data_IF_899159784246
#
_entry.id   IF_899159784246
#
_cell.length_a   1.000
_cell.length_b   1.000
_cell.length_c   1.000
_cell.angle_alpha   90.00
_cell.angle_beta   90.00
_cell.angle_gamma   90.00
#
_symmetry.space_group_name_H-M   'P 1'
#
loop_
_entity.id
_entity.type
_entity.pdbx_description
1 polymer ?
#
# COMPACT_ATOMS: atom_id res chain seq x y z
N UNK A 1 1.02 -18.71 4.87
CA UNK A 1 -0.08 -18.09 5.82
C UNK A 1 -1.62 -17.69 5.26
N UNK A 2 -2.61 -17.66 5.60
CA UNK A 2 -3.76 -17.11 4.88
C UNK A 2 -4.42 -15.39 5.31
N UNK A 3 -3.20 -14.64 5.99
CA UNK A 3 -3.16 -13.77 6.61
C UNK A 3 -2.49 -12.37 5.58
N UNK A 4 -2.76 -10.70 5.41
CA UNK A 4 -2.45 -9.82 5.22
C UNK A 4 -2.07 -9.19 6.21
N UNK A 5 -1.01 -8.43 7.09
CA UNK A 5 -0.94 -7.32 7.69
C UNK A 5 -0.32 -6.54 6.84
N UNK A 6 -0.84 -4.96 7.17
CA UNK A 6 -0.53 -3.77 5.90
C UNK A 6 -0.45 -2.84 7.33
N UNK A 7 0.44 -2.63 7.25
CA UNK A 7 1.52 -1.02 8.50
C UNK A 7 1.69 0.13 7.96
N UNK A 8 1.92 0.87 7.87
CA UNK A 8 2.31 2.64 7.42
C UNK A 8 2.61 3.08 8.71
N UNK A 9 2.69 4.43 8.11
CA UNK A 9 2.79 6.09 9.35
C UNK A 9 2.01 6.76 8.62
N UNK A 10 1.29 7.77 9.56
CA UNK A 10 0.31 8.63 8.64
C UNK A 10 1.05 9.95 8.64
N UNK A 11 2.67 10.56 8.38
CA UNK A 11 3.11 11.12 8.23
C UNK A 11 4.54 10.88 7.98
N UNK A 12 5.80 11.46 7.47
CA UNK A 12 7.47 11.66 7.34
C UNK A 12 7.82 12.39 7.75
N UNK A 13 7.09 13.69 8.10
CA UNK A 13 8.02 14.90 9.11
C UNK A 13 6.88 15.65 9.96
N UNK A 14 6.84 15.00 11.16
CA UNK A 14 6.11 15.88 12.01
C UNK A 14 5.53 17.14 12.31
N UNK A 15 7.16 17.90 12.22
CA UNK A 15 6.77 19.39 12.05
C UNK A 15 5.39 20.14 11.28
N UNK A 16 5.72 19.37 9.96
CA UNK A 16 5.09 20.08 8.99
C UNK A 16 3.82 19.27 8.70
N UNK A 17 3.70 18.11 9.37
CA UNK A 17 2.80 16.80 9.07
C UNK A 17 3.25 16.41 7.57
N UNK A 18 4.47 16.37 7.11
CA UNK A 18 4.53 16.28 5.68
C UNK A 18 4.21 14.34 5.28
N UNK A 19 4.10 13.98 4.16
CA UNK A 19 3.62 12.89 3.70
C UNK A 19 4.59 12.57 2.50
N UNK A 20 5.08 12.97 2.31
CA UNK A 20 6.07 12.51 0.80
C UNK A 20 6.97 11.10 1.48
N UNK A 21 7.19 10.03 0.53
CA UNK A 21 8.29 8.88 0.97
C UNK A 21 7.72 8.37 2.28
N UNK A 22 6.42 8.26 2.50
CA UNK A 22 5.85 7.18 3.14
C UNK A 22 5.96 5.59 3.00
N UNK A 23 6.75 5.20 3.92
CA UNK A 23 7.02 3.41 4.24
C UNK A 23 5.37 2.63 4.07
N UNK A 24 5.10 2.04 3.55
CA UNK A 24 4.40 1.05 3.72
C UNK A 24 4.76 -0.79 3.74
N UNK A 25 3.91 -1.41 4.81
CA UNK A 25 4.63 -2.34 4.89
C UNK A 25 3.87 -3.92 4.45
N UNK A 26 4.03 -4.86 3.75
CA UNK A 26 2.85 -5.85 3.42
C UNK A 26 3.52 -7.38 4.90
N UNK A 27 2.84 -7.65 5.80
CA UNK A 27 3.32 -9.24 6.40
C UNK A 27 1.88 -10.26 5.90
N UNK A 28 2.89 -11.93 5.76
CA UNK A 28 2.05 -12.44 5.53
C UNK A 28 1.59 -12.46 3.76
N UNK A 29 1.76 -13.37 3.27
CA UNK A 29 1.02 -14.07 1.89
C UNK A 29 -0.12 -14.22 1.23
N UNK A 30 -1.53 -14.03 2.15
CA UNK A 30 -2.98 -13.50 2.00
C UNK A 30 -2.80 -14.69 1.25
N UNK A 31 -2.73 -15.95 1.42
CA UNK A 31 -3.12 -17.18 0.94
C UNK A 31 -2.34 -17.33 0.06
N UNK A 32 -1.13 -17.13 -0.55
CA UNK A 32 -0.85 -16.91 -1.86
C UNK A 32 -1.19 -16.20 -2.65
N UNK A 33 -1.73 -15.35 -2.96
CA UNK A 33 -1.99 -13.95 -3.68
C UNK A 33 -1.03 -12.74 -3.57
N UNK A 34 0.40 -13.24 -3.09
CA UNK A 34 0.54 -11.95 -2.90
C UNK A 34 2.51 -12.33 -2.96
N UNK A 35 3.34 -12.07 -3.74
CA UNK A 35 4.91 -12.60 -3.89
C UNK A 35 5.22 -11.62 -2.38
N UNK A 36 6.25 -11.77 -1.63
CA UNK A 36 6.61 -11.81 -0.17
C UNK A 36 7.90 -11.55 -0.52
N UNK A 37 8.81 -10.79 0.58
CA UNK A 37 10.24 -10.35 0.80
C UNK A 37 10.91 -9.45 -0.09
N UNK A 38 10.16 -8.86 -0.94
CA UNK A 38 10.10 -7.55 -2.00
C UNK A 38 10.72 -6.35 -1.29
N UNK A 39 11.33 -5.53 -1.62
CA UNK A 39 11.74 -4.01 -1.70
C UNK A 39 11.27 -3.27 -2.89
N UNK A 40 10.22 -2.41 -3.04
CA UNK A 40 10.32 -1.76 -4.06
C UNK A 40 9.97 -0.41 -3.61
N UNK A 41 10.90 0.52 -4.79
CA UNK A 41 10.60 1.44 -4.81
C UNK A 41 9.35 1.88 -5.37
N UNK A 42 9.03 2.69 -4.24
CA UNK A 42 7.45 3.19 -4.57
C UNK A 42 7.10 5.01 -5.07
N UNK A 43 8.25 5.20 -5.69
CA UNK A 43 8.50 6.73 -6.86
C UNK A 43 7.88 8.06 -5.94
N UNK A 44 7.69 7.53 -4.98
CA UNK A 44 7.37 9.22 -4.36
C UNK A 44 5.23 8.73 -4.27
N UNK A 45 5.16 7.36 -4.21
CA UNK A 45 3.28 7.03 -4.99
C UNK A 45 2.48 7.70 -3.66
N UNK A 46 1.69 7.91 -3.34
CA UNK A 46 0.52 8.14 -2.07
C UNK A 46 0.93 6.78 -0.96
N UNK A 47 0.73 7.42 0.29
CA UNK A 47 0.86 5.99 1.27
C UNK A 47 -0.28 5.53 1.27
N UNK A 48 -1.12 5.25 0.48
CA UNK A 48 -2.29 4.75 0.43
C UNK A 48 -2.11 3.23 -0.31
N UNK A 49 -0.97 3.63 -1.37
CA UNK A 49 -1.11 2.49 -2.37
C UNK A 49 -1.27 1.35 -2.27
N UNK A 50 -0.56 0.73 -1.16
CA UNK A 50 -0.53 -0.86 -0.31
C UNK A 50 -1.73 -1.16 -0.27
N UNK A 51 -2.48 -0.21 0.56
CA UNK A 51 -3.87 -0.78 1.07
C UNK A 51 -4.83 -0.88 0.11
N UNK A 52 -4.88 0.06 -1.34
CA UNK A 52 -5.25 0.17 -2.26
C UNK A 52 -5.45 -1.31 -3.07
N UNK A 53 -3.59 -1.41 -3.19
CA UNK A 53 -3.66 -2.78 -3.37
C UNK A 53 -4.63 -3.98 -2.48
N UNK A 54 -4.51 -4.21 -1.26
CA UNK A 54 -5.12 -4.82 -0.86
C UNK A 54 -6.62 -4.92 -0.47
N UNK A 55 -6.96 -3.94 -0.66
CA UNK A 55 -8.48 -3.86 -1.08
C UNK A 55 -8.58 -5.02 -2.60
N UNK A 56 -8.08 -4.01 -3.62
CA UNK A 56 -7.82 -5.04 -4.53
C UNK A 56 -7.95 -6.61 -4.83
N UNK A 57 -7.00 -6.93 -3.67
CA UNK A 57 -6.52 -8.25 -3.28
C UNK A 57 -8.25 -9.04 -2.76
N UNK A 58 -8.25 -8.15 -2.00
CA UNK A 58 -9.50 -8.81 -1.41
C UNK A 58 -10.75 -8.57 -1.84
N UNK A 59 -10.95 -8.38 -3.36
CA UNK A 59 -12.25 -7.76 -3.99
C UNK A 59 -13.04 -7.22 -4.05
N UNK A 60 -12.50 -5.88 -3.22
CA UNK A 60 -13.22 -4.77 -3.03
C UNK A 60 -12.93 -4.03 -4.59
N UNK A 61 -14.33 -3.76 -4.90
CA UNK A 61 -14.44 -3.15 -6.25
C UNK A 61 -14.26 -1.54 -6.07
N UNK A 62 -13.11 -0.12 -5.80
CA UNK A 62 -13.50 0.78 -6.15
C UNK A 62 -12.44 1.46 -6.98
N UNK A 63 -12.81 2.48 -8.13
CA UNK A 63 -12.13 3.32 -8.96
C UNK A 63 -10.56 3.66 -8.17
N UNK A 64 -10.77 4.34 -7.07
CA UNK A 64 -9.77 4.73 -6.52
C UNK A 64 -9.93 4.55 -4.97
N UNK A 65 -8.66 5.02 -3.85
CA UNK A 65 -8.78 5.10 -2.42
C UNK A 65 -7.99 6.29 -2.05
N UNK A 66 -8.43 6.59 -0.78
CA UNK A 66 -7.29 7.73 -0.27
C UNK A 66 -8.25 9.08 -0.46
N UNK A 67 -7.77 10.09 -0.25
CA UNK A 67 -8.01 11.86 -0.30
C UNK A 67 -6.94 12.59 -0.77
N UNK A 68 -7.34 13.56 -1.52
CA UNK A 68 -5.95 15.09 -1.74
C UNK A 68 -4.80 13.96 -1.98
N UNK A 69 -4.05 14.49 -1.52
CA UNK A 69 -2.50 13.68 -1.79
C UNK A 69 -2.15 12.42 -1.79
N UNK A 70 -3.27 11.99 -0.90
CA UNK A 70 -3.20 10.07 -0.51
C UNK A 70 -4.04 9.72 -1.45
N UNK A 71 -4.67 10.34 -2.41
CA UNK A 71 -5.58 9.64 -3.77
C UNK A 71 -5.02 8.89 -4.84
N UNK A 72 -5.05 7.34 -4.60
CA UNK A 72 -4.58 6.68 -5.96
C UNK A 72 -5.43 5.84 -6.49
N UNK A 73 -5.21 5.27 -7.78
CA UNK A 73 -6.04 4.51 -8.28
C UNK A 73 -5.27 3.28 -9.15
N UNK A 74 -4.08 3.03 -8.40
CA UNK A 74 -2.95 1.88 -9.14
C UNK A 74 -2.55 1.34 -8.09
N UNK A 75 -2.34 0.06 -8.28
CA UNK A 75 -2.15 -1.00 -7.03
C UNK A 75 -0.62 -1.28 -7.44
N UNK A 76 0.20 -1.67 -6.05
CA UNK A 76 1.40 -2.08 -6.60
C UNK A 76 1.73 -3.42 -7.19
N UNK A 77 1.42 -3.32 -8.64
CA UNK A 77 1.82 -4.60 -9.35
C UNK A 77 2.53 -6.04 -9.42
N UNK A 78 3.66 -5.38 -8.81
CA UNK A 78 5.03 -6.13 -8.67
C UNK A 78 4.87 -6.93 -7.21
N UNK A 79 4.10 -6.77 -6.41
CA UNK A 79 3.39 -7.68 -5.48
C UNK A 79 2.29 -9.07 -6.04
N UNK A 80 1.67 -8.54 -6.74
CA UNK A 80 0.51 -9.67 -7.41
C UNK A 80 1.07 -10.67 -7.79
N UNK A 81 0.81 -11.96 -7.71
CA UNK A 81 1.12 -13.56 -7.96
C UNK A 81 0.51 -13.66 -9.08
#
# INVERSE_FOLDING_TARGET
DNSLIYATTDQSFAKIHGIEGIPMFSAGNAGGRIKTGLHIDGGGSPGTRLGYTAMRLMGVETPSWGNQSNTTSSEIGEIMA
#
